data_IF_886981567859
#
_entry.id   IF_886981567859
#
_cell.length_a   1.000
_cell.length_b   1.000
_cell.length_c   1.000
_cell.angle_alpha   90.00
_cell.angle_beta   90.00
_cell.angle_gamma   90.00
#
_symmetry.space_group_name_H-M   'P 1'
#
loop_
_entity.id
_entity.type
_entity.pdbx_description
1 polymer ?
#
# COMPACT_ATOMS: atom_id res chain seq x y z
N UNK A 1 1.85 6.18 -5.95
CA UNK A 1 1.77 5.91 -4.17
C UNK A 1 3.36 5.70 -4.13
N UNK A 2 4.07 5.94 -3.77
CA UNK A 2 5.37 5.64 -3.30
C UNK A 2 5.27 5.35 -1.80
N UNK A 3 5.85 3.92 -1.68
CA UNK A 3 6.03 3.42 -0.06
C UNK A 3 7.90 2.86 -0.31
N UNK A 4 8.38 3.28 1.15
CA UNK A 4 9.91 3.24 1.49
C UNK A 4 9.74 2.50 2.24
N UNK A 5 11.32 1.30 2.33
CA UNK A 5 11.41 0.98 3.76
C UNK A 5 12.77 1.57 4.65
N UNK A 6 11.87 2.16 5.55
CA UNK A 6 12.91 2.94 6.66
C UNK A 6 12.95 2.14 7.65
N UNK A 7 12.94 0.63 7.76
CA UNK A 7 13.44 -0.10 8.82
C UNK A 7 14.64 -0.35 8.71
N UNK A 8 14.88 -1.19 9.56
CA UNK A 8 16.39 -1.43 9.78
C UNK A 8 16.77 -2.99 9.42
N UNK A 9 15.87 -3.77 8.79
CA UNK A 9 15.90 -4.71 7.81
C UNK A 9 15.06 -4.74 6.51
N UNK A 10 15.67 -5.70 5.43
CA UNK A 10 15.19 -5.64 4.03
C UNK A 10 13.64 -6.67 4.61
N UNK A 11 12.44 -6.28 4.01
CA UNK A 11 11.20 -6.84 3.80
C UNK A 11 11.11 -7.63 2.55
N UNK A 12 10.57 -8.72 2.86
CA UNK A 12 10.25 -10.00 1.57
C UNK A 12 8.09 -10.18 1.07
N UNK A 13 8.03 -10.31 -0.20
CA UNK A 13 6.89 -10.40 -0.46
C UNK A 13 6.28 -9.25 -0.23
N UNK A 14 6.65 -7.87 -0.78
CA UNK A 14 6.08 -6.66 -0.18
C UNK A 14 4.84 -6.83 -0.87
N UNK A 15 3.61 -6.99 -0.94
CA UNK A 15 2.42 -5.65 -1.30
C UNK A 15 1.58 -5.42 -0.31
N UNK A 16 0.74 -4.61 -1.21
CA UNK A 16 -0.29 -3.76 -0.65
C UNK A 16 -1.40 -4.11 -0.49
N UNK A 17 -2.53 -4.15 0.28
CA UNK A 17 -3.68 -4.30 0.43
C UNK A 17 -4.74 -3.77 0.61
N UNK A 18 -5.64 -3.21 -0.11
CA UNK A 18 -6.89 -2.37 0.11
C UNK A 18 -7.70 -2.86 1.11
N UNK A 19 -8.21 -2.26 2.27
CA UNK A 19 -9.52 -2.62 3.44
C UNK A 19 -10.35 -2.84 2.24
N UNK A 20 -11.31 -4.08 3.15
CA UNK A 20 -12.71 -4.02 2.43
C UNK A 20 -13.43 -2.96 2.09
N UNK A 21 -13.33 -2.06 3.05
CA UNK A 21 -14.60 -0.79 3.18
C UNK A 21 -14.34 0.10 2.28
N UNK A 22 -12.96 0.07 1.44
CA UNK A 22 -12.42 1.00 0.75
C UNK A 22 -12.29 -0.07 -1.17
N UNK A 23 -12.62 -1.18 -0.48
CA UNK A 23 -11.99 -2.30 -2.16
C UNK A 23 -13.13 -1.45 -3.21
N UNK A 24 -14.12 -0.72 -2.90
CA UNK A 24 -14.98 -0.18 -4.24
C UNK A 24 -14.54 1.06 -4.25
N UNK A 25 -13.98 1.68 -3.49
CA UNK A 25 -13.05 3.22 -3.66
C UNK A 25 -11.90 3.23 -4.25
N UNK A 26 -10.91 2.28 -3.92
CA UNK A 26 -9.59 2.53 -4.25
C UNK A 26 -8.79 0.91 -4.92
N UNK A 27 -8.91 1.42 -6.32
CA UNK A 27 -8.17 0.59 -7.65
C UNK A 27 -6.80 0.73 -7.62
N UNK A 28 -5.71 -0.61 -7.24
CA UNK A 28 -4.35 -0.25 -7.29
C UNK A 28 -4.00 -1.20 -8.58
N UNK A 29 -3.74 -0.31 -9.52
CA UNK A 29 -3.16 -1.29 -10.73
C UNK A 29 -1.42 -1.57 -9.98
N UNK A 30 -0.89 -2.42 -10.85
CA UNK A 30 0.03 -3.19 -10.64
C UNK A 30 0.81 -3.39 -9.36
N UNK A 31 -0.04 -3.78 -8.88
CA UNK A 31 0.10 -4.01 -7.23
C UNK A 31 0.83 -5.35 -7.28
N UNK A 32 1.84 -5.73 -8.15
CA UNK A 32 2.99 -6.93 -7.94
C UNK A 32 3.44 -7.45 -6.59
N UNK A 33 3.71 -8.19 -6.59
CA UNK A 33 4.46 -8.61 -5.59
C UNK A 33 5.78 -8.48 -5.62
N UNK A 34 6.16 -7.59 -4.70
CA UNK A 34 8.02 -6.96 -4.58
C UNK A 34 8.25 -8.24 -3.46
N UNK A 35 9.20 -9.04 -4.08
CA UNK A 35 10.15 -9.88 -4.07
C UNK A 35 10.91 -9.56 -2.93
N UNK A 36 11.72 -8.70 -2.82
CA UNK A 36 13.08 -8.05 -1.97
C UNK A 36 12.40 -6.48 -1.91
N UNK A 37 12.78 -5.66 -0.66
CA UNK A 37 12.36 -4.76 -0.31
C UNK A 37 13.54 -4.07 0.91
N UNK A 38 14.51 -3.41 0.16
CA UNK A 38 16.31 -2.99 0.99
C UNK A 38 15.45 -1.71 1.70
N UNK A 39 16.27 -2.20 2.73
CA UNK A 39 16.43 -0.98 3.68
C UNK A 39 16.18 0.83 2.61
N UNK A 40 15.83 1.31 2.72
CA UNK A 40 16.44 2.89 2.10
C UNK A 40 15.68 2.78 0.62
N UNK A 41 15.05 1.92 0.01
CA UNK A 41 14.60 1.35 -0.90
C UNK A 41 12.83 1.85 -0.96
N UNK A 42 12.15 2.28 -2.76
CA UNK A 42 11.38 2.05 -1.95
C UNK A 42 10.45 1.13 -3.22
N UNK A 43 9.64 1.09 -3.40
CA UNK A 43 8.46 0.84 -4.34
C UNK A 43 7.48 1.55 -4.95
N UNK A 44 6.92 1.48 -6.22
CA UNK A 44 5.03 2.73 -6.33
C UNK A 44 4.36 1.80 -7.10
N UNK A 45 3.41 2.17 -6.28
CA UNK A 45 2.26 1.30 -7.11
C UNK A 45 1.37 2.36 -7.34
N UNK A 46 0.38 1.91 -8.88
CA UNK A 46 -0.32 3.05 -9.35
C UNK A 46 -1.53 2.99 -8.90
N UNK A 47 -2.30 3.43 -7.87
CA UNK A 47 -3.77 3.57 -7.60
C UNK A 47 -4.44 5.11 -7.73
N UNK A 48 -6.06 4.55 -7.91
CA UNK A 48 -6.84 5.51 -8.38
C UNK A 48 -7.63 5.27 -8.06
N UNK A 49 -8.49 6.44 -6.93
CA UNK A 49 -9.66 6.65 -6.08
C UNK A 49 -10.87 6.82 -7.05
N UNK A 50 -11.63 5.81 -7.19
CA UNK A 50 -13.39 6.17 -8.23
C UNK A 50 -13.99 7.17 -7.27
N UNK A 51 -14.44 8.39 -8.00
CA UNK A 51 -15.34 9.15 -7.44
C UNK A 51 -15.98 8.52 -7.85
N UNK A 52 -17.42 7.55 -7.06
CA UNK A 52 -19.12 7.99 -7.49
C UNK A 52 -20.01 8.65 -7.57
N UNK A 53 -20.41 9.50 -8.46
CA UNK A 53 -20.64 10.34 -8.99
C UNK A 53 -22.09 10.63 -8.25
N UNK A 54 -22.60 9.61 -7.06
CA UNK A 54 -23.95 9.58 -6.28
C UNK A 54 -23.83 9.01 -5.21
N UNK A 55 -22.70 8.99 -4.50
CA UNK A 55 -22.72 8.48 -2.94
C UNK A 55 -21.51 8.97 -2.11
N UNK A 56 -20.94 10.06 -1.90
CA UNK A 56 -19.91 10.41 -1.23
C UNK A 56 -18.91 10.30 -1.93
N UNK A 57 -17.52 11.10 -2.03
CA UNK A 57 -16.57 11.45 -2.89
C UNK A 57 -15.32 10.35 -2.31
N UNK A 58 -15.00 10.13 -2.70
CA UNK A 58 -14.00 8.86 -2.64
C UNK A 58 -12.51 9.73 -1.29
N UNK A 59 -12.27 9.00 -0.45
CA UNK A 59 -11.62 9.40 0.73
C UNK A 59 -10.97 10.12 -0.06
N UNK A 60 -10.29 11.12 0.26
CA UNK A 60 -8.78 12.18 0.27
C UNK A 60 -7.98 11.68 0.72
N UNK A 61 -7.94 11.26 2.08
CA UNK A 61 -6.93 9.89 3.13
C UNK A 61 -7.51 9.04 3.37
N UNK A 62 -6.91 8.25 3.14
CA UNK A 62 -7.01 6.46 3.56
C UNK A 62 -5.64 5.56 3.90
N UNK A 63 -6.00 4.09 3.99
CA UNK A 63 -4.84 3.65 4.81
C UNK A 63 -4.93 2.54 3.90
N UNK A 64 -3.54 1.72 3.63
CA UNK A 64 -3.61 0.75 2.87
C UNK A 64 -2.76 -0.13 3.83
N UNK A 65 -3.09 -1.28 3.89
CA UNK A 65 -2.11 -2.55 4.67
C UNK A 65 -0.83 -2.83 3.61
N UNK A 66 0.59 -2.59 4.08
CA UNK A 66 1.58 -3.27 3.60
C UNK A 66 1.90 -4.57 4.25
N UNK A 67 1.74 -5.43 3.87
CA UNK A 67 2.26 -7.03 3.73
C UNK A 67 3.41 -7.63 3.40
N UNK A 68 3.94 -8.42 4.26
CA UNK A 68 5.33 -9.61 3.62
C UNK A 68 5.89 -9.62 4.70
N UNK A 69 7.35 -10.06 4.69
CA UNK A 69 7.80 -11.07 5.63
C UNK A 69 9.16 -10.51 6.05
N UNK A 70 9.56 -10.55 7.23
CA UNK A 70 11.44 -10.40 7.56
C UNK A 70 12.01 -11.45 6.94
N UNK A 71 13.44 -11.10 7.34
CA UNK A 71 14.41 -11.74 6.78
C UNK A 71 14.75 -13.41 7.82
N UNK A 72 14.18 -13.67 8.97
CA UNK A 72 14.15 -13.95 10.06
C UNK A 72 12.38 -15.53 9.81
N UNK A 73 11.47 -14.89 8.83
CA UNK A 73 10.16 -15.25 8.31
C UNK A 73 8.94 -14.98 9.04
N UNK A 74 9.44 -13.53 10.13
CA UNK A 74 8.49 -13.67 10.34
C UNK A 74 7.30 -12.31 9.57
N UNK A 75 6.46 -12.68 9.81
CA UNK A 75 5.21 -11.58 9.05
C UNK A 75 5.27 -10.08 9.54
N UNK A 76 5.60 -9.77 8.64
CA UNK A 76 5.40 -8.02 8.57
C UNK A 76 4.23 -7.47 7.88
N UNK A 77 3.67 -6.72 8.65
CA UNK A 77 2.31 -5.89 8.68
C UNK A 77 2.25 -4.67 9.34
N UNK A 78 1.36 -3.51 7.95
CA UNK A 78 1.62 -2.18 8.99
C UNK A 78 0.66 -1.34 8.11
N UNK A 79 0.15 -0.60 8.69
CA UNK A 79 -0.56 0.27 8.02
C UNK A 79 -0.35 1.49 7.40
N UNK A 80 -0.37 2.10 5.95
CA UNK A 80 0.52 2.93 5.47
C UNK A 80 -0.51 4.22 4.94
N UNK A 81 -0.15 5.35 5.78
CA UNK A 81 -1.75 6.28 5.17
C UNK A 81 -1.21 6.80 4.10
N UNK A 82 -1.67 7.42 3.18
CA UNK A 82 -1.93 8.17 1.80
C UNK A 82 -2.92 9.13 2.18
N UNK A 83 -2.44 10.15 1.01
CA UNK A 83 -3.03 11.46 1.12
C UNK A 83 -3.03 11.71 -0.28
N UNK A 84 -4.70 11.72 -0.91
CA UNK A 84 -4.22 12.05 -2.48
C UNK A 84 -4.92 13.47 -3.11
N UNK A 85 -4.56 14.25 -1.57
CA UNK A 85 -5.48 15.49 -1.95
C UNK A 85 -4.44 16.51 -2.99
N UNK A 86 -3.46 15.88 -3.37
CA UNK A 86 -2.26 16.26 -4.04
C UNK A 86 -1.95 15.80 -5.65
#
# INVERSE_FOLDING_TARGET
>A
MKVTNIGGVPIYDVQLQVPEDLGNQIQLHDNEVVAKLPVGKSFTVRGWTTNRTFGGGAPNQFELRATGRLDDGEPFEQDVYFDAAR
#
